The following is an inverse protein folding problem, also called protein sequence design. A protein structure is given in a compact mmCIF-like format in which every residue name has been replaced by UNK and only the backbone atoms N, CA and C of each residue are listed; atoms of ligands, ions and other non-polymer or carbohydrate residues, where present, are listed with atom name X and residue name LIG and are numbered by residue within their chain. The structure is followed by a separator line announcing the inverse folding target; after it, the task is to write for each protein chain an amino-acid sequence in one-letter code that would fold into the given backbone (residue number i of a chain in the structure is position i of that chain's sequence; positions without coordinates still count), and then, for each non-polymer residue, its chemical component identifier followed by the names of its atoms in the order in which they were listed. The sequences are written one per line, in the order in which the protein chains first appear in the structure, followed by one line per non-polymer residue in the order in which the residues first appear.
data_IF_748496836536
#
_entry.id   IF_748496836536
#
_cell.length_a   1.000
_cell.length_b   1.000
_cell.length_c   1.000
_cell.angle_alpha   90.00
_cell.angle_beta   90.00
_cell.angle_gamma   90.00
#
_symmetry.space_group_name_H-M   'P 1'
#
loop_
_entity.id
_entity.type
_entity.pdbx_description
1 polymer ?
#
# COMPACT_ATOMS: atom_id res chain seq x y z
N UNK A 1 -11.68 27.18 16.63
CA UNK A 1 -10.83 26.79 15.68
C UNK A 1 -10.59 28.45 14.93
N UNK A 2 -9.18 28.56 14.51
CA UNK A 2 -8.89 29.39 13.10
C UNK A 2 -9.02 29.29 12.02
N UNK A 3 -9.82 30.30 11.53
CA UNK A 3 -10.69 30.11 10.47
C UNK A 3 -8.99 30.23 9.21
N UNK A 4 -8.62 29.37 8.56
CA UNK A 4 -7.49 29.42 7.54
C UNK A 4 -8.34 30.45 5.97
N UNK A 5 -7.32 31.69 6.40
CA UNK A 5 -7.82 32.22 4.92
C UNK A 5 -7.44 31.64 3.44
N UNK A 6 -8.48 31.50 2.84
CA UNK A 6 -7.89 30.90 1.26
C UNK A 6 -7.35 32.14 0.57
N UNK A 7 -6.19 32.17 -0.33
CA UNK A 7 -5.19 32.36 -1.31
C UNK A 7 -5.46 32.06 -2.32
N UNK A 8 -5.64 33.31 -3.44
CA UNK A 8 -5.46 32.69 -4.96
C UNK A 8 -3.48 33.04 -5.04
N UNK A 9 -3.36 32.11 -5.58
CA UNK A 9 -1.62 31.95 -6.67
C UNK A 9 -1.68 31.47 -7.58
N UNK A 10 -0.89 31.71 -8.75
CA UNK A 10 -0.96 31.46 -9.99
C UNK A 10 -0.52 30.26 -10.31
N UNK A 11 -0.79 29.19 -11.18
CA UNK A 11 -0.45 28.35 -11.66
C UNK A 11 1.32 28.07 -12.20
N UNK A 12 1.59 29.00 -12.68
CA UNK A 12 3.11 29.17 -12.85
C UNK A 12 3.77 29.15 -11.78
N UNK A 13 3.58 29.59 -10.45
CA UNK A 13 4.35 29.97 -9.53
C UNK A 13 4.50 28.50 -8.59
N UNK A 14 3.52 27.44 -9.01
CA UNK A 14 3.94 26.26 -8.75
C UNK A 14 4.82 25.57 -9.13
N UNK A 15 6.21 24.86 -8.57
CA UNK A 15 6.87 24.32 -9.04
C UNK A 15 6.33 22.81 -9.34
N UNK A 16 6.98 22.40 -10.72
CA UNK A 16 6.42 20.84 -10.95
C UNK A 16 7.47 19.79 -10.38
N UNK A 17 6.77 18.87 -9.60
CA UNK A 17 7.36 17.56 -8.87
C UNK A 17 7.71 16.47 -9.55
N UNK A 18 8.49 15.66 -9.77
CA UNK A 18 8.67 14.44 -10.26
C UNK A 18 7.85 13.07 -9.53
N UNK A 19 6.42 12.38 -9.77
CA UNK A 19 5.78 11.49 -8.91
C UNK A 19 7.09 10.33 -8.59
N UNK A 20 7.22 9.98 -7.33
CA UNK A 20 7.59 8.84 -6.91
C UNK A 20 6.33 7.80 -6.67
N UNK A 21 7.05 6.30 -7.23
CA UNK A 21 6.39 5.58 -6.90
C UNK A 21 6.82 4.20 -6.26
N UNK A 22 5.70 3.97 -5.40
CA UNK A 22 6.03 2.16 -5.18
C UNK A 22 6.02 1.29 -6.14
N UNK A 23 5.19 1.42 -7.29
CA UNK A 23 5.45 0.70 -8.13
C UNK A 23 4.67 1.15 -9.29
N UNK A 24 5.71 1.66 -10.69
CA UNK A 24 5.49 2.32 -11.63
C UNK A 24 4.79 1.25 -12.95
N UNK A 25 3.91 1.60 -13.53
CA UNK A 25 2.96 2.90 -13.56
C UNK A 25 1.84 2.86 -12.51
N UNK A 26 1.28 2.02 -11.38
CA UNK A 26 0.40 1.56 -10.89
C UNK A 26 0.00 2.31 -9.47
N UNK A 27 0.80 2.46 -8.26
CA UNK A 27 0.90 3.30 -7.20
C UNK A 27 1.75 3.92 -6.85
N UNK A 28 1.36 5.42 -6.73
CA UNK A 28 2.68 6.56 -6.31
C UNK A 28 2.74 6.69 -5.19
N UNK A 29 3.98 7.16 -4.50
CA UNK A 29 3.92 7.67 -3.05
C UNK A 29 3.13 8.85 -2.75
N UNK A 30 2.45 9.21 -1.93
CA UNK A 30 2.09 10.15 -1.08
C UNK A 30 0.59 10.30 -1.96
N UNK A 31 -0.40 9.25 -2.42
CA UNK A 31 -1.30 9.53 -3.42
C UNK A 31 -1.80 8.19 -2.59
N UNK A 32 -3.58 8.42 -2.41
CA UNK A 32 -4.28 6.92 -2.82
C UNK A 32 -4.71 6.70 -3.95
N UNK A 33 -4.48 5.03 -4.16
CA UNK A 33 -4.68 3.96 -4.36
C UNK A 33 -5.89 3.28 -4.35
N UNK A 34 -6.67 2.74 -5.65
CA UNK A 34 -8.24 2.12 -4.99
C UNK A 34 -7.63 0.94 -6.22
N UNK A 35 -7.46 -0.11 -4.82
CA UNK A 35 -7.96 -1.36 -6.33
C UNK A 35 -9.28 -2.08 -6.58
N UNK A 36 -10.01 -1.88 -7.71
CA UNK A 36 -11.17 -2.38 -7.83
C UNK A 36 -11.60 -3.27 -8.04
N UNK A 37 -12.61 -3.97 -8.66
CA UNK A 37 -12.78 -5.59 -9.48
C UNK A 37 -14.00 -6.24 -9.00
N UNK A 38 -14.67 -7.12 -9.28
CA UNK A 38 -15.93 -7.37 -8.60
C UNK A 38 -15.87 -8.66 -7.00
N UNK A 39 -16.50 -9.01 -6.58
CA UNK A 39 -16.62 -9.66 -5.76
C UNK A 39 -16.19 -11.46 -6.21
N UNK A 40 -14.84 -11.68 -5.48
CA UNK A 40 -14.43 -13.04 -5.95
C UNK A 40 -13.29 -12.93 -6.85
N UNK A 41 -13.00 -11.88 -7.52
CA UNK A 41 -11.56 -11.81 -8.54
C UNK A 41 -10.04 -11.90 -7.81
N UNK A 42 -10.07 -11.64 -6.31
CA UNK A 42 -8.57 -11.86 -5.75
C UNK A 42 -8.24 -10.87 -5.18
N UNK A 43 -9.10 -9.50 -5.26
CA UNK A 43 -8.51 -8.37 -4.69
C UNK A 43 -7.28 -8.39 -3.71
N UNK A 44 -8.03 -8.92 -2.49
CA UNK A 44 -7.65 -9.30 -1.42
C UNK A 44 -6.17 -9.80 -1.33
N UNK A 45 -6.32 -11.30 -2.55
CA UNK A 45 -5.08 -12.18 -2.69
C UNK A 45 -4.01 -11.41 -3.30
N UNK A 46 -4.42 -10.63 -4.13
CA UNK A 46 -3.46 -9.55 -4.78
C UNK A 46 -2.91 -8.61 -3.75
N UNK A 47 -3.21 -8.21 -2.79
CA UNK A 47 -2.66 -6.90 -2.02
C UNK A 47 -1.83 -7.95 -1.22
N UNK A 48 -2.42 -8.66 -0.45
CA UNK A 48 -1.74 -9.79 0.28
C UNK A 48 -0.28 -10.50 -0.86
N UNK A 49 -0.29 -10.63 -1.46
CA UNK A 49 0.64 -11.05 -2.56
C UNK A 49 2.13 -9.91 -2.68
N UNK A 50 1.48 -8.53 -2.86
CA UNK A 50 2.17 -7.55 -2.81
C UNK A 50 2.77 -7.56 -1.40
N UNK A 51 2.00 -7.36 -0.63
CA UNK A 51 2.45 -6.94 0.74
C UNK A 51 3.72 -8.10 0.91
N UNK A 52 3.99 -9.14 0.97
CA UNK A 52 4.71 -10.32 0.85
C UNK A 52 6.04 -10.45 0.21
N UNK A 53 6.07 -9.65 -1.26
CA UNK A 53 7.26 -8.88 -1.65
C UNK A 53 8.28 -7.40 -1.03
N UNK A 54 6.94 -6.88 -0.87
CA UNK A 54 7.36 -5.34 -0.18
C UNK A 54 8.09 -6.02 1.39
N UNK A 55 7.69 -6.48 1.93
CA UNK A 55 8.12 -7.03 3.43
C UNK A 55 9.54 -7.83 3.54
N UNK A 56 9.70 -8.29 2.05
CA UNK A 56 10.98 -9.34 2.14
C UNK A 56 11.83 -8.11 0.77
N UNK A 57 11.49 -7.02 0.62
CA UNK A 57 12.38 -6.08 -0.22
C UNK A 57 12.09 -6.92 -1.50
N UNK A 58 11.57 -7.98 -2.37
CA UNK A 58 11.59 -8.35 -2.96
C UNK A 58 10.76 -7.67 -4.37
N UNK A 59 11.49 -7.33 -5.45
CA UNK A 59 10.86 -6.71 -6.97
C UNK A 59 9.26 -7.37 -7.09
N UNK A 60 8.85 -6.01 -6.91
CA UNK A 60 6.90 -6.47 -8.04
C UNK A 60 6.83 -6.33 -9.18
N UNK A 61 5.65 -6.95 -9.64
CA UNK A 61 5.89 -7.90 -10.74
C UNK A 61 6.42 -6.62 -11.84
N UNK A 62 7.06 -7.05 -12.98
CA UNK A 62 7.40 -6.43 -14.10
C UNK A 62 8.58 -5.05 -13.57
N UNK A 63 8.91 -4.59 -12.14
CA UNK A 63 10.29 -4.11 -11.94
C UNK A 63 11.29 -5.52 -11.54
N UNK A 64 12.84 -5.10 -12.38
CA UNK A 64 14.18 -5.58 -11.99
C UNK A 64 14.77 -5.85 -10.84
N UNK A 65 14.58 -4.45 -10.03
CA UNK A 65 15.43 -4.15 -8.78
C UNK A 65 14.84 -4.39 -7.84
N UNK A 66 15.33 -5.03 -6.65
CA UNK A 66 14.70 -5.45 -5.60
C UNK A 66 14.91 -3.99 -4.49
N UNK A 67 14.19 -3.74 -3.76
CA UNK A 67 14.24 -2.34 -2.97
C UNK A 67 14.56 -2.73 -1.66
N UNK A 68 14.80 -2.04 -0.76
CA UNK A 68 14.70 -2.39 0.88
C UNK A 68 13.56 -2.64 1.11
N UNK A 69 13.19 -3.69 2.48
CA UNK A 69 12.06 -4.31 2.91
C UNK A 69 11.30 -3.31 3.85
N UNK A 70 10.19 -3.10 3.10
CA UNK A 70 9.16 -1.71 4.13
C UNK A 70 8.40 -2.64 5.10
N UNK A 71 7.87 -1.99 6.24
CA UNK A 71 6.51 -2.08 7.00
C UNK A 71 5.70 -1.43 6.07
N UNK A 72 4.62 -2.52 6.23
CA UNK A 72 2.73 -2.37 5.74
C UNK A 72 2.49 -2.38 6.93
N UNK A 73 0.92 -1.60 6.80
CA UNK A 73 -0.16 -1.13 8.23
C UNK A 73 -1.36 -1.93 6.99
N UNK A 74 -1.38 -2.94 7.78
CA UNK A 74 -3.12 -3.23 6.87
C UNK A 74 -4.12 -3.18 8.11
N UNK A 75 -5.00 -3.08 7.04
CA UNK A 75 -6.29 -2.83 8.43
C UNK A 75 -7.58 -3.49 7.20
N UNK A 76 -8.52 -4.82 7.98
CA UNK A 76 -9.12 -5.37 7.41
C UNK A 76 -10.52 -5.15 8.31
N UNK A 77 -11.31 -5.05 7.69
CA UNK A 77 -12.95 -5.03 8.62
C UNK A 77 -13.74 -6.36 8.18
N UNK A 78 -13.48 -6.99 7.35
CA UNK A 78 -14.38 -8.10 6.78
C UNK A 78 -13.69 -9.54 6.99
N UNK A 79 -12.18 -9.48 6.95
CA UNK A 79 -11.78 -10.93 7.04
C UNK A 79 -10.66 -10.89 8.72
N UNK A 80 -11.14 -12.01 8.80
CA UNK A 80 -10.52 -12.20 10.32
C UNK A 80 -9.00 -12.08 10.41
N UNK A 81 -8.20 -11.45 11.35
CA UNK A 81 -6.51 -11.60 11.07
C UNK A 81 -6.11 -13.02 11.67
N UNK A 82 -6.69 -13.36 12.53
CA UNK A 82 -5.73 -14.78 12.83
C UNK A 82 -6.40 -16.16 11.90
N UNK A 83 -7.81 -16.34 12.05
CA UNK A 83 -8.05 -17.33 10.52
C UNK A 83 -7.94 -17.11 9.27
N UNK A 84 -7.76 -15.90 8.84
CA UNK A 84 -7.84 -15.56 7.26
C UNK A 84 -6.54 -14.87 6.85
N UNK A 85 -6.42 -13.77 7.28
CA UNK A 85 -5.39 -12.27 6.99
C UNK A 85 -4.04 -13.71 7.13
N UNK A 86 -3.54 -13.46 8.62
CA UNK A 86 -2.51 -14.20 9.00
C UNK A 86 -1.63 -15.68 8.00
N UNK A 87 -2.85 -16.37 7.82
CA UNK A 87 -2.37 -17.92 7.46
C UNK A 87 -2.13 -17.49 5.61
N UNK A 88 -3.07 -16.45 5.43
CA UNK A 88 -2.27 -16.05 3.58
C UNK A 88 -1.25 -15.69 3.64
N UNK A 89 -0.81 -15.08 4.32
CA UNK A 89 0.55 -14.09 4.24
C UNK A 89 1.57 -14.88 4.49
N UNK A 90 1.68 -15.55 5.61
CA UNK A 90 2.39 -16.74 6.15
C UNK A 90 2.60 -17.79 4.44
N UNK A 91 1.40 -18.24 4.02
CA UNK A 91 1.33 -19.21 3.12
C UNK A 91 2.19 -18.21 1.68
N UNK A 92 1.65 -17.02 1.77
CA UNK A 92 2.49 -16.29 0.57
C UNK A 92 3.98 -15.83 0.75
N UNK A 93 4.57 -16.33 1.99
CA UNK A 93 6.35 -16.42 2.79
C UNK A 93 5.96 -14.90 3.08
N UNK A 94 5.16 -14.12 3.16
CA UNK A 94 5.20 -12.38 4.16
C UNK A 94 6.23 -12.50 5.30
N UNK A 95 7.41 -11.27 5.31
CA UNK A 95 7.57 -11.44 6.54
C UNK A 95 6.32 -10.67 7.98
N UNK A 96 5.83 -11.09 7.84
CA UNK A 96 4.72 -11.10 9.39
C UNK A 96 5.47 -10.01 10.26
N UNK A 97 6.66 -9.88 10.49
CA UNK A 97 6.95 -9.22 12.20
C UNK A 97 6.91 -7.41 11.13
N UNK A 98 7.17 -7.19 9.90
CA UNK A 98 6.78 -6.05 9.49
C UNK A 98 5.32 -5.75 9.08
N UNK A 99 4.52 -6.41 9.37
CA UNK A 99 3.04 -6.33 8.60
C UNK A 99 2.49 -5.81 10.14
N UNK A 100 2.21 -4.74 10.36
CA UNK A 100 1.93 -4.32 11.64
C UNK A 100 -0.14 -4.08 11.44
N UNK A 101 -0.86 -4.11 12.24
CA UNK A 101 -2.54 -4.19 12.60
C UNK A 101 -2.90 -2.95 13.30
N UNK A 102 -3.93 -2.42 13.15
CA UNK A 102 -4.36 -1.47 14.16
C UNK A 102 -5.93 -2.22 14.61
N UNK A 103 -5.44 -2.25 16.16
CA UNK A 103 -6.55 -3.03 16.85
C UNK A 103 -7.22 -2.11 17.56
N UNK A 104 -8.55 -2.15 17.89
CA UNK A 104 -9.25 -1.05 18.71
C UNK A 104 -9.05 -1.37 20.01
N UNK A 105 -8.34 -0.89 21.06
CA UNK A 105 -8.54 -0.95 22.95
C UNK A 105 -9.36 -1.30 23.37
#
# INVERSE_FOLDING_TARGET
MQKKKNRLIRMSDIPSEQVQWLWYPYIPYGKVTIIQGDPGEGKTSFVLAMIALLTNGEPLPEEEAASPPINVIYQSAEDGLADTIKPRLEQLGADCSRVLVIIKG
#
